data_IF_204333329433
#
_entry.id   IF_204333329433
#
_cell.length_a   1.000
_cell.length_b   1.000
_cell.length_c   1.000
_cell.angle_alpha   90.00
_cell.angle_beta   90.00
_cell.angle_gamma   90.00
#
_symmetry.space_group_name_H-M   'P 1'
#
loop_
_entity.id
_entity.type
_entity.pdbx_description
1 polymer ?
#
# COMPACT_ATOMS: atom_id res chain seq x y z
N UNK A 1 -2.73 -17.39 19.31
CA UNK A 1 -2.63 -16.18 18.41
C UNK A 1 -3.28 -16.25 17.03
N UNK A 2 -4.19 -15.70 16.83
CA UNK A 2 -4.38 -15.62 15.26
C UNK A 2 -3.21 -14.79 14.59
N UNK A 3 -2.52 -14.93 13.39
CA UNK A 3 -1.78 -14.12 12.63
C UNK A 3 -2.45 -13.75 11.08
N UNK A 4 -3.14 -13.41 10.65
CA UNK A 4 -3.60 -13.06 9.77
C UNK A 4 -2.64 -12.38 8.70
N UNK A 5 -2.31 -11.46 9.62
CA UNK A 5 -1.41 -9.69 8.86
C UNK A 5 -0.10 -9.87 9.27
N UNK A 6 1.06 -11.05 8.83
CA UNK A 6 2.14 -10.90 9.40
C UNK A 6 3.34 -10.10 8.74
N UNK A 7 3.31 -9.59 7.49
CA UNK A 7 3.66 -8.74 6.89
C UNK A 7 4.03 -7.09 7.59
N UNK A 8 4.94 -6.75 7.85
CA UNK A 8 5.59 -5.49 8.47
C UNK A 8 6.33 -5.06 7.90
N UNK A 9 6.56 -3.52 7.68
CA UNK A 9 7.45 -2.51 7.15
C UNK A 9 7.86 -1.54 8.50
N UNK A 10 9.36 -1.10 7.78
CA UNK A 10 9.79 -0.10 8.77
C UNK A 10 10.64 1.10 7.88
N UNK A 11 10.62 2.25 8.45
CA UNK A 11 10.75 3.19 7.71
C UNK A 11 11.83 3.79 8.82
N UNK A 12 12.99 4.74 8.56
CA UNK A 12 13.37 5.98 9.53
C UNK A 12 12.66 7.51 9.52
N UNK A 13 12.65 7.95 9.94
CA UNK A 13 12.01 9.57 10.11
C UNK A 13 13.33 10.34 9.17
N UNK A 14 12.82 11.07 8.56
CA UNK A 14 13.69 11.81 7.79
C UNK A 14 15.28 12.11 7.77
N UNK A 15 14.84 12.64 9.74
CA UNK A 15 16.09 13.28 10.39
C UNK A 15 17.06 11.88 10.76
N UNK A 16 16.37 11.27 10.80
CA UNK A 16 17.16 9.78 11.53
C UNK A 16 16.72 9.53 12.53
N UNK A 17 15.68 10.22 13.60
CA UNK A 17 15.89 10.05 15.19
C UNK A 17 14.24 9.22 15.80
N UNK A 18 13.86 8.64 14.32
CA UNK A 18 12.62 8.07 14.92
C UNK A 18 12.79 6.62 13.71
N UNK A 19 12.31 5.58 13.81
CA UNK A 19 11.82 4.43 13.21
C UNK A 19 10.17 4.02 12.75
N UNK A 20 9.65 3.89 12.07
CA UNK A 20 8.14 3.33 12.37
C UNK A 20 8.10 2.57 11.74
N UNK A 21 6.81 1.32 12.62
CA UNK A 21 6.70 0.04 12.19
C UNK A 21 5.28 -0.01 11.92
N UNK A 22 4.63 -0.62 10.82
CA UNK A 22 3.63 -1.36 10.48
C UNK A 22 3.07 -2.43 11.07
N UNK A 23 2.36 -2.51 11.74
CA UNK A 23 1.88 -4.03 12.41
C UNK A 23 0.05 -3.67 12.11
N UNK A 24 -0.01 -5.03 10.99
CA UNK A 24 -1.29 -5.58 11.06
C UNK A 24 -2.15 -5.98 11.99
N UNK A 25 -3.42 -6.29 11.89
CA UNK A 25 -4.62 -6.88 12.81
C UNK A 25 -4.12 -8.66 12.85
N UNK A 26 -4.82 -8.97 13.98
CA UNK A 26 -4.75 -10.73 13.82
C UNK A 26 -5.85 -10.90 13.48
N UNK A 27 -7.24 -10.50 13.22
CA UNK A 27 -8.41 -11.30 13.11
C UNK A 27 -8.46 -10.23 11.73
N UNK A 28 -9.91 -10.28 11.22
CA UNK A 28 -10.45 -9.91 9.90
C UNK A 28 -11.06 -8.67 10.69
N UNK A 29 -11.79 -8.57 11.50
CA UNK A 29 -12.88 -7.78 11.96
C UNK A 29 -12.84 -7.76 13.49
N UNK A 30 -11.92 -8.40 14.19
CA UNK A 30 -11.85 -8.43 16.13
C UNK A 30 -13.42 -8.98 15.80
N UNK A 31 -14.02 -10.27 15.42
CA UNK A 31 -15.48 -10.75 15.37
C UNK A 31 -15.24 -11.49 16.62
N UNK A 32 -14.42 -11.69 17.56
CA UNK A 32 -14.05 -12.71 18.74
C UNK A 32 -13.36 -12.01 19.91
N UNK A 33 -13.30 -10.54 19.68
CA UNK A 33 -12.74 -9.88 20.51
C UNK A 33 -11.60 -9.79 21.31
N UNK A 34 -10.52 -10.78 20.50
CA UNK A 34 -9.38 -11.26 21.16
C UNK A 34 -8.17 -10.28 20.30
N UNK A 35 -8.49 -9.18 19.49
CA UNK A 35 -7.36 -8.61 19.04
C UNK A 35 -6.73 -8.15 19.98
N UNK A 36 -4.98 -8.58 20.00
CA UNK A 36 -4.18 -7.74 20.74
C UNK A 36 -4.29 -6.00 20.47
N UNK A 37 -4.07 -5.27 21.44
CA UNK A 37 -4.01 -4.17 21.78
C UNK A 37 -3.18 -3.24 20.85
N UNK A 38 -1.66 -4.04 20.53
CA UNK A 38 -0.18 -3.90 20.35
C UNK A 38 -0.64 -3.71 18.47
N UNK A 39 -1.90 -4.23 18.24
CA UNK A 39 -1.94 -4.25 16.59
C UNK A 39 -2.97 -3.61 16.08
N UNK A 40 -3.02 -3.64 14.77
CA UNK A 40 -3.86 -2.59 13.79
C UNK A 40 -3.45 -1.08 14.09
N UNK A 41 -2.07 -0.97 14.01
CA UNK A 41 -1.21 0.32 14.80
C UNK A 41 0.01 0.79 13.17
N UNK A 42 0.65 1.48 13.53
CA UNK A 42 1.72 1.95 13.58
C UNK A 42 2.22 2.08 14.95
N UNK A 43 3.86 1.75 14.81
CA UNK A 43 4.69 2.09 16.19
C UNK A 43 5.86 3.05 16.01
N UNK A 44 6.48 3.48 16.47
CA UNK A 44 7.14 4.75 16.83
C UNK A 44 8.21 4.50 17.49
N UNK A 45 9.31 3.83 17.01
CA UNK A 45 10.84 3.70 18.26
C UNK A 45 12.15 4.26 18.05
N UNK A 46 13.00 5.06 18.90
CA UNK A 46 13.87 5.41 18.96
C UNK A 46 14.62 4.59 18.30
N UNK A 47 16.04 4.54 17.38
CA UNK A 47 17.03 4.05 16.62
C UNK A 47 17.93 2.93 17.46
N UNK A 48 17.95 3.01 18.68
CA UNK A 48 18.17 2.52 19.80
C UNK A 48 17.33 1.67 20.60
N UNK A 49 16.01 0.97 19.92
CA UNK A 49 14.99 0.05 20.51
C UNK A 49 14.23 0.92 21.77
N UNK A 50 14.80 2.43 22.39
CA UNK A 50 13.96 3.00 23.61
C UNK A 50 12.51 3.61 22.70
N UNK A 51 11.92 4.24 23.88
CA UNK A 51 10.92 5.11 23.46
C UNK A 51 9.45 4.62 22.36
N UNK A 52 9.51 3.10 23.05
CA UNK A 52 8.75 2.47 21.92
C UNK A 52 7.01 2.74 22.53
N UNK A 53 6.69 3.75 21.31
CA UNK A 53 4.93 3.61 21.75
C UNK A 53 4.38 4.14 20.28
N UNK A 54 2.61 3.69 20.38
CA UNK A 54 1.91 3.53 19.43
C UNK A 54 1.65 5.20 18.82
N UNK A 55 1.80 4.85 16.99
CA UNK A 55 1.83 6.18 16.75
C UNK A 55 0.51 6.61 16.34
N UNK A 56 -0.42 5.49 15.76
CA UNK A 56 -1.16 5.48 15.15
C UNK A 56 -1.97 4.00 15.17
N UNK A 57 -3.39 3.99 15.04
CA UNK A 57 -4.22 3.08 15.56
C UNK A 57 -5.64 3.04 14.41
N UNK A 58 -5.86 1.76 14.86
CA UNK A 58 -7.25 1.25 13.97
C UNK A 58 -7.16 1.15 12.65
N UNK A 59 -5.51 0.66 12.16
CA UNK A 59 -5.03 0.89 10.83
C UNK A 59 -5.10 -0.67 10.47
N UNK A 60 -6.20 -1.53 10.20
CA UNK A 60 -6.37 -3.22 9.70
C UNK A 60 -5.66 -3.66 9.66
N UNK A 61 -4.97 -3.24 8.84
CA UNK A 61 -3.65 -3.74 8.08
C UNK A 61 -2.36 -3.03 7.36
N UNK A 62 -1.64 -2.22 7.45
CA UNK A 62 -0.95 -0.87 7.18
C UNK A 62 0.26 -2.36 6.94
N UNK A 63 0.86 -1.73 5.34
CA UNK A 63 1.67 -2.24 4.65
C UNK A 63 2.24 -1.71 4.34
N UNK A 64 2.34 -0.67 3.42
CA UNK A 64 3.15 -0.16 2.44
C UNK A 64 3.34 1.54 3.17
N UNK A 65 4.41 1.84 3.66
CA UNK A 65 4.96 3.03 3.96
C UNK A 65 5.69 3.64 3.36
N UNK A 66 5.99 5.03 3.57
CA UNK A 66 7.09 6.32 3.07
C UNK A 66 6.78 7.72 3.65
N UNK A 67 7.86 8.34 3.53
CA UNK A 67 7.68 9.45 4.02
C UNK A 67 7.71 10.63 2.36
N UNK A 68 6.64 11.34 2.26
CA UNK A 68 6.08 12.44 1.18
C UNK A 68 7.54 13.06 1.60
N UNK A 69 7.83 13.31 0.19
CA UNK A 69 9.53 14.28 0.09
C UNK A 69 9.40 15.64 0.64
N UNK A 70 8.43 16.56 0.68
CA UNK A 70 7.92 17.80 0.43
C UNK A 70 7.69 18.22 1.84
N UNK A 71 6.70 17.34 2.81
CA UNK A 71 6.44 17.87 4.14
C UNK A 71 7.35 17.28 5.08
N UNK A 72 7.82 16.22 4.34
CA UNK A 72 8.21 14.52 5.26
C UNK A 72 7.07 13.90 6.27
N UNK A 73 5.82 14.02 6.13
CA UNK A 73 4.75 13.49 6.16
C UNK A 73 5.25 11.91 6.00
N UNK A 74 4.05 11.27 6.85
CA UNK A 74 4.51 9.68 7.05
C UNK A 74 2.90 9.36 6.29
N UNK A 75 2.88 8.70 5.90
CA UNK A 75 1.84 7.72 5.01
C UNK A 75 1.89 6.53 4.40
N UNK A 76 0.85 5.95 4.69
CA UNK A 76 0.47 4.42 4.43
C UNK A 76 -0.40 4.02 3.87
N UNK A 77 -0.70 2.57 2.98
CA UNK A 77 -1.57 2.46 2.35
C UNK A 77 -1.91 1.02 3.31
N UNK A 78 -3.33 0.85 3.30
CA UNK A 78 -4.13 -0.45 4.45
C UNK A 78 -5.32 -0.80 3.60
N UNK A 79 -4.60 -1.96 4.31
CA UNK A 79 -5.62 -3.37 3.29
C UNK A 79 -7.17 -3.51 4.71
N UNK A 80 -7.65 -2.93 4.37
CA UNK A 80 -9.44 -3.44 4.95
C UNK A 80 -9.73 -4.85 4.93
N UNK A 81 -10.75 -4.86 5.67
CA UNK A 81 -11.81 -6.25 5.72
C UNK A 81 -12.68 -6.76 4.78
N UNK A 82 -12.36 -7.99 4.83
CA UNK A 82 -13.34 -9.05 4.07
C UNK A 82 -14.81 -9.05 4.83
N UNK A 83 -15.32 -9.86 3.56
CA UNK A 83 -16.72 -9.81 4.18
C UNK A 83 -18.27 -9.26 4.11
N UNK A 84 -18.00 -7.43 3.57
CA UNK A 84 -19.09 -6.58 3.43
C UNK A 84 -19.16 -6.33 1.92
N UNK A 85 -18.62 -7.30 1.10
CA UNK A 85 -18.89 -7.04 -0.58
C UNK A 85 -17.89 -6.59 -1.33
N UNK A 86 -18.17 -6.67 -2.38
CA UNK A 86 -16.93 -6.18 -3.77
C UNK A 86 -15.83 -4.60 -3.29
N UNK A 87 -17.04 -3.43 -2.96
CA UNK A 87 -16.77 -2.47 -3.09
C UNK A 87 -16.06 -1.64 -1.52
N UNK A 88 -16.82 -2.59 -0.52
CA UNK A 88 -16.18 -1.76 0.50
C UNK A 88 -16.12 -3.07 1.68
N UNK A 89 -15.56 -2.64 2.79
CA UNK A 89 -14.74 -1.27 3.23
C UNK A 89 -13.82 -1.06 1.65
N UNK A 90 -13.53 -0.23 1.09
CA UNK A 90 -12.22 0.33 0.59
C UNK A 90 -10.90 0.27 1.12
N UNK A 91 -10.19 -0.53 0.46
CA UNK A 91 -8.84 -0.20 1.08
C UNK A 91 -7.94 1.49 0.54
N UNK A 92 -7.28 1.72 1.25
CA UNK A 92 -6.76 3.10 1.48
C UNK A 92 -5.35 3.42 1.10
N UNK A 93 -4.88 4.48 0.72
CA UNK A 93 -3.62 5.51 1.16
C UNK A 93 -4.51 6.71 2.47
N UNK A 94 -3.77 6.94 2.86
CA UNK A 94 -3.60 8.16 4.07
C UNK A 94 -2.20 8.31 4.62
N UNK A 95 -2.65 9.73 5.10
CA UNK A 95 -1.12 10.65 6.02
C UNK A 95 -1.70 9.72 7.61
N UNK A 96 -0.63 9.42 7.96
CA UNK A 96 -0.31 8.81 9.33
C UNK A 96 -0.20 10.21 10.38
N UNK A 97 -0.96 10.20 11.31
CA UNK A 97 -1.29 11.71 12.08
C UNK A 97 -0.88 10.75 13.30
N UNK A 98 -0.20 11.45 14.03
CA UNK A 98 0.32 11.11 15.66
C UNK A 98 -0.88 10.94 16.83
N UNK A 99 -1.23 10.21 17.44
CA UNK A 99 -2.39 9.69 18.15
C UNK A 99 -3.67 9.70 17.39
N UNK A 100 -3.67 9.61 16.01
CA UNK A 100 -5.02 9.34 15.59
C UNK A 100 -5.61 7.90 15.24
N UNK A 101 -6.70 7.59 15.23
CA UNK A 101 -7.20 6.53 15.56
C UNK A 101 -8.11 6.51 13.97
N UNK A 102 -8.17 5.26 13.30
CA UNK A 102 -8.53 5.44 11.89
C UNK A 102 -10.14 4.00 11.58
N UNK A 103 -10.46 3.76 12.73
CA UNK A 103 -11.77 3.16 12.63
C UNK A 103 -11.48 1.43 12.96
N UNK A 104 -11.24 1.09 12.29
CA UNK A 104 -10.99 -0.03 12.69
C UNK A 104 -11.09 -0.33 14.24
N UNK A 105 -11.24 -1.87 14.78
CA UNK A 105 -12.61 -2.60 14.33
C UNK A 105 -14.06 -2.28 14.03
N UNK A 106 -14.54 -1.32 14.61
CA UNK A 106 -15.31 -0.42 15.23
C UNK A 106 -16.59 0.42 13.70
N UNK A 107 -15.41 0.75 12.68
CA UNK A 107 -16.13 1.37 11.66
C UNK A 107 -15.14 1.82 10.59
N UNK A 108 -15.25 1.77 9.27
CA UNK A 108 -14.49 2.22 8.48
C UNK A 108 -14.57 3.21 7.72
N UNK A 109 -13.65 3.49 7.03
CA UNK A 109 -13.62 4.81 5.86
C UNK A 109 -14.08 5.76 7.02
N UNK A 110 -13.34 6.04 8.05
CA UNK A 110 -14.11 7.28 9.12
C UNK A 110 -15.57 6.64 9.95
N UNK A 111 -16.36 6.79 9.37
CA UNK A 111 -17.63 6.79 9.73
C UNK A 111 -18.63 5.67 9.36
N UNK A 112 -18.52 4.88 8.76
CA UNK A 112 -19.20 3.92 8.49
C UNK A 112 -19.28 2.84 9.22
N UNK A 113 -20.80 2.44 10.01
CA UNK A 113 -20.18 1.34 11.24
C UNK A 113 -20.07 0.10 10.70
N UNK A 114 -19.37 -0.66 11.20
CA UNK A 114 -19.13 -2.02 10.84
C UNK A 114 -20.34 -3.06 11.02
N UNK A 115 -20.89 -3.76 10.47
CA UNK A 115 -22.15 -4.46 10.75
C UNK A 115 -22.15 -5.21 11.97
N UNK A 116 -21.03 -5.61 11.83
CA UNK A 116 -21.16 -7.22 13.36
C UNK A 116 -20.90 -6.05 14.47
N UNK A 117 -20.37 -4.40 14.50
CA UNK A 117 -19.87 -3.77 15.26
C UNK A 117 -20.89 -3.00 16.21
N UNK A 118 -21.78 -2.94 15.28
CA UNK A 118 -22.91 -2.01 15.61
C UNK A 118 -24.45 -2.65 16.05
N UNK A 119 -23.55 -3.93 16.28
CA UNK A 119 -24.67 -5.14 16.85
C UNK A 119 -24.24 -5.19 18.16
N UNK A 120 -23.04 -5.43 18.22
CA UNK A 120 -22.12 -6.33 19.13
C UNK A 120 -21.74 -5.61 20.27
N UNK A 121 -21.19 -3.94 19.33
CA UNK A 121 -20.80 -2.84 20.42
C UNK A 121 -21.01 -1.57 19.86
N UNK A 122 -22.28 -1.11 20.28
CA UNK A 122 -22.94 -0.15 19.77
C UNK A 122 -22.40 1.71 20.06
N UNK A 123 -22.05 0.97 21.33
CA UNK A 123 -20.99 2.23 21.98
C UNK A 123 -19.78 2.43 21.53
N UNK A 124 -18.98 1.44 21.28
CA UNK A 124 -18.15 1.51 21.00
C UNK A 124 -17.87 2.20 19.66
N UNK A 125 -18.86 1.90 18.88
CA UNK A 125 -18.89 2.63 17.15
C UNK A 125 -19.16 3.88 17.30
N UNK A 126 -20.19 3.99 18.17
CA UNK A 126 -20.77 5.24 18.73
C UNK A 126 -19.36 6.35 19.00
N UNK A 127 -18.66 5.93 19.78
CA UNK A 127 -17.20 6.25 20.08
C UNK A 127 -16.60 6.57 18.82
N UNK A 128 -16.20 5.84 18.06
CA UNK A 128 -15.40 5.73 16.97
C UNK A 128 -16.00 6.39 15.93
N UNK A 129 -17.10 6.61 15.53
CA UNK A 129 -17.84 7.44 14.76
C UNK A 129 -17.00 9.30 14.80
N UNK A 130 -16.90 9.40 16.25
CA UNK A 130 -16.98 10.70 16.38
C UNK A 130 -14.75 11.19 16.56
N UNK A 131 -14.67 10.29 16.64
CA UNK A 131 -12.95 10.29 16.72
C UNK A 131 -11.96 9.72 15.45
N UNK A 132 -12.76 8.66 15.00
CA UNK A 132 -12.41 8.03 13.66
C UNK A 132 -11.75 8.97 12.60
N UNK A 133 -10.28 9.08 12.13
CA UNK A 133 -9.97 9.63 11.27
C UNK A 133 -10.96 9.60 9.64
N UNK A 134 -11.19 10.05 8.80
CA UNK A 134 -11.16 9.95 7.39
C UNK A 134 -10.12 9.76 6.65
N UNK A 135 -9.80 8.54 5.81
CA UNK A 135 -8.68 8.37 5.09
C UNK A 135 -8.83 9.36 3.90
N UNK A 136 -7.81 9.89 3.61
CA UNK A 136 -7.37 10.53 2.52
C UNK A 136 -8.01 10.23 1.33
N UNK A 137 -7.40 9.19 0.79
CA UNK A 137 -7.50 8.33 -0.80
C UNK A 137 -8.46 7.23 -1.07
N UNK A 138 -9.75 6.48 -0.93
CA UNK A 138 -9.78 5.50 -1.51
C UNK A 138 -9.25 4.69 -2.50
N UNK A 139 -8.48 3.46 -2.76
CA UNK A 139 -7.97 2.42 -3.42
C UNK A 139 -8.60 1.53 -4.21
N UNK A 140 -10.47 1.56 -3.46
CA UNK A 140 -11.19 0.27 -4.05
C UNK A 140 -11.21 -0.92 -3.01
N UNK A 141 -12.30 -1.18 -2.38
CA UNK A 141 -12.56 -2.94 -2.12
C UNK A 141 -11.60 -3.80 -2.80
N UNK A 142 -10.87 -4.45 -1.78
CA UNK A 142 -9.52 -5.77 -2.18
C UNK A 142 -8.94 -5.19 -3.09
N UNK A 143 -8.29 -4.28 -3.73
CA UNK A 143 -7.43 -4.06 -4.29
C UNK A 143 -6.49 -4.42 -4.16
N UNK A 144 -5.81 -4.73 -2.66
CA UNK A 144 -4.84 -5.02 -1.42
C UNK A 144 -3.35 -3.95 -2.14
N UNK A 145 -3.84 -2.95 -1.50
CA UNK A 145 -2.10 -1.60 -1.60
C UNK A 145 -1.42 -2.55 -0.57
N UNK A 146 0.11 -2.88 -1.10
CA UNK A 146 0.73 -3.15 -0.58
C UNK A 146 2.24 -2.39 -0.50
N UNK A 147 3.09 -2.06 -1.72
CA UNK A 147 3.62 -0.77 -1.90
C UNK A 147 3.94 0.25 -2.13
N UNK A 148 4.30 1.49 -1.26
CA UNK A 148 4.21 2.68 -1.58
C UNK A 148 5.35 3.04 -1.66
N UNK A 149 5.80 3.84 -2.86
CA UNK A 149 7.06 4.64 -2.72
C UNK A 149 6.58 6.29 -3.77
N UNK A 150 6.74 7.29 -3.30
CA UNK A 150 6.97 8.73 -3.54
C UNK A 150 8.39 8.48 -3.85
N UNK A 151 7.76 9.49 -5.18
CA UNK A 151 8.55 9.04 -6.66
C UNK A 151 10.04 10.81 -6.37
N UNK A 152 10.70 9.94 -6.07
CA UNK A 152 11.91 11.28 -5.43
C UNK A 152 12.94 11.31 -6.77
N UNK A 153 12.78 10.87 -8.53
CA UNK A 153 13.66 10.85 -9.25
C UNK A 153 12.95 11.40 -10.23
N UNK A 154 13.64 12.13 -11.66
CA UNK A 154 13.43 12.66 -12.66
C UNK A 154 13.57 12.10 -13.93
N UNK A 155 13.29 10.95 -13.96
CA UNK A 155 13.84 10.30 -14.96
C UNK A 155 12.49 9.77 -15.61
N UNK A 156 11.52 9.56 -14.92
CA UNK A 156 10.03 9.78 -15.58
C UNK A 156 9.31 11.15 -15.65
N UNK A 157 8.64 11.24 -17.12
CA UNK A 157 7.67 12.57 -17.02
C UNK A 157 7.47 13.38 -16.20
N UNK A 158 7.16 14.66 -16.42
CA UNK A 158 6.96 15.56 -15.41
C UNK A 158 6.13 15.61 -14.44
N UNK A 159 4.89 14.72 -14.68
CA UNK A 159 3.55 14.44 -14.46
C UNK A 159 3.29 13.24 -13.53
N UNK A 160 4.99 12.66 -13.44
CA UNK A 160 5.05 11.10 -12.49
C UNK A 160 5.99 12.05 -11.36
N UNK A 161 6.26 13.17 -11.69
CA UNK A 161 7.97 13.72 -10.24
C UNK A 161 7.24 14.11 -8.88
N UNK A 162 5.75 13.89 -8.65
CA UNK A 162 4.72 14.71 -7.94
C UNK A 162 3.71 13.75 -7.40
N UNK A 163 4.36 12.66 -7.02
CA UNK A 163 3.01 11.55 -6.58
C UNK A 163 3.71 10.49 -5.94
N UNK A 164 2.58 9.90 -5.48
CA UNK A 164 3.29 8.32 -5.18
C UNK A 164 2.87 7.27 -6.14
N UNK A 165 3.66 6.30 -5.96
CA UNK A 165 3.69 4.80 -6.93
C UNK A 165 2.77 3.82 -5.94
N UNK A 166 1.84 3.10 -5.88
CA UNK A 166 1.42 1.84 -5.32
C UNK A 166 1.27 0.64 -6.14
N UNK A 167 1.79 0.00 -5.38
CA UNK A 167 1.69 -1.50 -6.04
C UNK A 167 0.24 -1.91 -5.36
N UNK A 168 -0.57 -2.46 -6.63
CA UNK A 168 -2.13 -2.83 -6.36
C UNK A 168 -1.65 -4.54 -6.50
N UNK A 169 -1.25 -5.28 -5.03
CA UNK A 169 -1.83 -6.99 -5.60
C UNK A 169 -2.85 -7.81 -6.23
N UNK A 170 -3.71 -7.13 -5.44
CA UNK A 170 -4.97 -7.57 -5.72
C UNK A 170 -5.24 -8.31 -4.95
N UNK A 171 -6.56 -9.01 -5.15
CA UNK A 171 -7.10 -9.61 -4.25
C UNK A 171 -8.79 -10.91 -4.36
N UNK A 172 -8.96 -11.56 -3.28
CA UNK A 172 -10.12 -12.53 -3.84
C UNK A 172 -11.47 -11.36 -3.40
N UNK A 173 -12.68 -11.79 -4.01
CA UNK A 173 -13.75 -11.00 -3.19
C UNK A 173 -14.55 -10.59 -4.08
N UNK A 174 -13.96 -10.31 -5.22
CA UNK A 174 -14.21 -9.07 -6.47
C UNK A 174 -14.80 -10.44 -7.73
N UNK A 175 -15.72 -10.07 -8.23
CA UNK A 175 -16.44 -10.67 -9.51
C UNK A 175 -15.26 -10.14 -10.27
N UNK A 176 -14.95 -8.91 -11.01
CA UNK A 176 -13.96 -8.17 -11.43
C UNK A 176 -12.86 -7.82 -11.04
N UNK A 177 -11.75 -8.33 -11.60
CA UNK A 177 -10.21 -7.86 -11.21
C UNK A 177 -10.25 -6.35 -11.08
N UNK A 178 -9.54 -6.12 -9.48
CA UNK A 178 -9.20 -4.84 -9.31
C UNK A 178 -7.90 -4.62 -8.47
N UNK A 179 -7.10 -3.81 -8.89
CA UNK A 179 -5.47 -4.34 -8.73
C UNK A 179 -4.92 -5.31 -9.19
N UNK A 180 -3.72 -5.74 -9.44
CA UNK A 180 -2.98 -6.35 -10.19
C UNK A 180 -2.44 -5.46 -10.93
N UNK A 181 -1.95 -4.15 -10.41
CA UNK A 181 -1.13 -3.49 -11.16
C UNK A 181 -0.25 -2.76 -10.31
N UNK A 182 0.35 -1.45 -11.14
CA UNK A 182 0.94 -0.19 -10.56
C UNK A 182 0.16 0.87 -10.76
N UNK A 183 0.01 1.62 -9.64
CA UNK A 183 -0.91 2.73 -9.75
C UNK A 183 -0.21 4.32 -9.55
N UNK A 184 -0.21 5.28 -9.88
CA UNK A 184 0.45 6.89 -9.43
C UNK A 184 -1.18 7.15 -9.28
N UNK A 185 -0.51 8.33 -8.00
CA UNK A 185 -1.40 9.31 -7.61
C UNK A 185 -1.05 10.41 -7.23
N UNK A 186 -0.65 11.43 -8.10
CA UNK A 186 -0.70 12.52 -8.18
C UNK A 186 -1.12 13.19 -6.69
N UNK A 187 -0.11 14.24 -6.65
CA UNK A 187 -0.11 15.20 -5.32
C UNK A 187 0.29 16.43 -5.78
N UNK A 188 -0.41 17.32 -5.06
CA UNK A 188 -0.44 18.58 -4.63
C UNK A 188 -0.77 19.01 -3.79
N UNK A 189 0.40 20.15 -3.25
CA UNK A 189 -0.15 20.88 -1.72
C UNK A 189 0.29 19.80 -0.48
N UNK A 190 1.20 18.68 -0.73
CA UNK A 190 1.42 17.45 0.31
C UNK A 190 -0.04 16.71 0.17
N UNK A 191 -1.17 16.66 -0.71
CA UNK A 191 -2.39 16.10 -0.42
C UNK A 191 -2.55 15.25 -2.19
N UNK A 192 -3.03 13.84 -2.07
CA UNK A 192 -3.99 13.54 -3.38
C UNK A 192 -4.82 14.35 -3.85
N UNK A 193 -4.49 13.95 -4.77
CA UNK A 193 -5.71 15.24 -5.99
C UNK A 193 -6.49 14.22 -6.22
N UNK A 194 -6.97 13.42 -5.90
CA UNK A 194 -8.15 12.46 -5.75
C UNK A 194 -7.83 11.47 -6.93
N UNK A 195 -6.89 11.61 -8.15
CA UNK A 195 -6.93 10.51 -8.86
C UNK A 195 -6.08 9.54 -8.48
N UNK A 196 -6.68 8.43 -9.20
CA UNK A 196 -5.83 6.82 -8.99
C UNK A 196 -5.09 6.94 -10.78
N UNK A 197 -4.08 7.26 -11.10
CA UNK A 197 -3.70 6.72 -12.62
C UNK A 197 -2.93 5.45 -12.62
N UNK A 198 -3.84 4.76 -13.74
CA UNK A 198 -2.79 3.75 -13.35
C UNK A 198 -1.77 3.85 -14.62
N UNK A 199 0.04 3.06 -13.93
CA UNK A 199 0.82 3.00 -14.09
C UNK A 199 1.30 1.68 -15.10
N UNK A 200 1.04 0.84 -14.27
CA UNK A 200 2.16 -0.70 -15.17
C UNK A 200 0.62 -1.77 -14.71
N UNK A 201 0.52 -2.48 -16.17
CA UNK A 201 -0.46 -2.98 -15.73
C UNK A 201 0.12 -4.34 -16.64
N UNK A 202 -0.85 -5.11 -17.17
CA UNK A 202 -0.28 -6.52 -17.95
C UNK A 202 0.02 -7.85 -16.85
N UNK A 203 -0.04 -7.57 -15.27
CA UNK A 203 -0.51 -9.21 -14.40
C UNK A 203 -1.66 -10.03 -14.57
N UNK A 204 -2.69 -9.61 -15.10
CA UNK A 204 -3.56 -10.58 -15.56
C UNK A 204 -3.74 -11.28 -16.35
N UNK A 205 -3.32 -12.55 -16.89
CA UNK A 205 -3.53 -13.38 -18.06
C UNK A 205 -4.44 -13.34 -18.44
N UNK A 206 -5.88 -14.00 -17.84
CA UNK A 206 -7.09 -14.23 -18.00
C UNK A 206 -7.79 -14.17 -17.11
N UNK A 207 -8.47 -12.59 -17.01
CA UNK A 207 -9.95 -12.25 -16.40
C UNK A 207 -11.06 -13.53 -16.45
N UNK A 208 -11.30 -14.50 -17.13
CA UNK A 208 -12.24 -15.21 -17.59
C UNK A 208 -12.41 -16.06 -16.49
N UNK A 209 -10.70 -16.82 -16.71
CA UNK A 209 -10.44 -18.05 -16.06
C UNK A 209 -9.94 -17.75 -14.65
N UNK A 210 -9.70 -16.51 -14.56
CA UNK A 210 -8.80 -15.74 -12.95
C UNK A 210 -7.58 -16.19 -12.58
N UNK A 211 -6.88 -16.07 -14.13
CA UNK A 211 -5.35 -16.28 -13.75
C UNK A 211 -4.72 -15.29 -14.35
N UNK A 212 -3.20 -15.08 -13.05
CA UNK A 212 -2.85 -14.16 -13.42
C UNK A 212 -1.03 -14.17 -13.94
N UNK A 213 -0.44 -13.42 -14.52
CA UNK A 213 0.97 -13.19 -14.83
C UNK A 213 1.49 -12.88 -13.47
N UNK A 214 1.47 -12.69 -12.75
CA UNK A 214 1.71 -11.86 -11.85
C UNK A 214 1.03 -11.02 -10.86
N UNK A 215 1.69 -10.44 -9.77
CA UNK A 215 0.88 -10.03 -8.37
C UNK A 215 2.10 -9.05 -8.02
N UNK A 216 2.23 -7.65 -8.24
CA UNK A 216 3.14 -6.76 -7.39
C UNK A 216 2.94 -6.31 -6.59
N UNK A 217 3.85 -6.45 -5.66
CA UNK A 217 4.12 -6.22 -4.09
C UNK A 217 5.06 -5.03 -3.31
N UNK A 218 5.86 -4.72 -3.56
CA UNK A 218 6.94 -4.03 -3.60
C UNK A 218 7.05 -3.16 -4.71
N UNK A 219 8.17 -1.35 -4.38
CA UNK A 219 8.31 -0.75 -5.17
C UNK A 219 9.41 -0.20 -4.39
N UNK A 220 10.94 0.02 -5.26
CA UNK A 220 11.87 0.95 -4.65
C UNK A 220 12.54 1.69 -6.10
N UNK A 221 13.08 2.41 -5.62
CA UNK A 221 13.31 3.79 -6.65
C UNK A 221 15.14 3.35 -6.71
N UNK A 222 15.26 3.32 -8.35
CA UNK A 222 16.88 3.42 -7.94
C UNK A 222 17.53 4.51 -8.08
N UNK A 223 19.15 5.02 -8.21
CA UNK A 223 19.52 5.84 -8.18
C UNK A 223 19.48 6.62 -9.67
N UNK A 224 19.53 6.42 -10.98
CA UNK A 224 18.59 6.43 -12.20
C UNK A 224 17.46 7.07 -12.32
N UNK A 225 16.91 6.90 -10.93
CA UNK A 225 15.14 7.11 -11.25
C UNK A 225 14.26 5.78 -11.62
N UNK A 226 14.76 5.19 -12.38
CA UNK A 226 13.66 3.70 -12.33
C UNK A 226 13.68 3.44 -11.33
N UNK A 227 12.28 2.31 -11.61
CA UNK A 227 11.75 1.96 -10.34
C UNK A 227 12.13 0.11 -10.67
N UNK A 228 11.99 -0.63 -9.52
CA UNK A 228 12.18 -1.75 -9.00
C UNK A 228 10.83 -2.44 -8.69
N UNK A 229 9.73 -3.44 -9.30
CA UNK A 229 8.69 -3.78 -8.80
C UNK A 229 9.49 -5.28 -8.30
N UNK A 230 8.52 -5.68 -7.32
CA UNK A 230 8.32 -7.37 -7.20
C UNK A 230 7.26 -8.03 -7.18
N UNK A 231 7.36 -8.95 -7.62
CA UNK A 231 6.10 -9.92 -8.45
C UNK A 231 6.04 -11.19 -7.57
N UNK A 232 5.39 -11.27 -6.95
CA UNK A 232 5.27 -12.33 -5.72
C UNK A 232 4.57 -14.02 -6.51
N UNK A 233 3.56 -13.49 -7.59
CA UNK A 233 3.58 -14.88 -8.42
C UNK A 233 4.09 -14.84 -9.66
N UNK A 234 4.90 -14.13 -10.14
CA UNK A 234 5.52 -14.44 -11.16
C UNK A 234 7.30 -14.73 -10.69
N UNK A 235 7.72 -14.72 -9.33
CA UNK A 235 8.95 -14.98 -8.90
C UNK A 235 9.82 -14.20 -9.78
N UNK A 236 9.59 -12.82 -9.69
CA UNK A 236 10.22 -11.70 -11.10
C UNK A 236 10.47 -10.63 -10.48
N UNK A 237 11.47 -9.65 -10.39
CA UNK A 237 11.71 -8.53 -10.30
C UNK A 237 11.92 -7.31 -11.60
N UNK A 238 10.69 -6.73 -11.99
CA UNK A 238 10.69 -5.69 -12.61
C UNK A 238 10.82 -4.89 -12.60
N UNK A 239 12.56 -4.37 -14.02
CA UNK A 239 12.89 -3.14 -13.81
C UNK A 239 12.27 -2.05 -14.93
N UNK A 240 11.45 -0.34 -14.23
CA UNK A 240 10.52 0.03 -14.89
C UNK A 240 11.45 1.04 -15.31
N UNK A 241 11.72 1.66 -16.80
CA UNK A 241 12.63 2.69 -16.77
C UNK A 241 11.60 3.19 -18.17
N UNK A 242 11.71 4.55 -17.74
CA UNK A 242 11.17 5.64 -19.18
C UNK A 242 12.78 6.30 -20.00
N UNK A 243 12.16 5.83 -21.38
CA UNK A 243 12.73 5.94 -22.62
C UNK A 243 12.44 6.69 -23.48
N UNK A 244 12.55 7.75 -24.01
CA UNK A 244 12.36 8.79 -24.54
C UNK A 244 11.82 7.68 -26.25
N UNK A 245 10.83 8.39 -27.23
CA UNK A 245 10.58 7.31 -28.31
C UNK A 245 11.65 7.70 -29.27
N UNK A 246 12.31 8.43 -29.67
CA UNK A 246 13.38 8.55 -30.44
C UNK A 246 14.62 7.17 -30.80
N UNK A 247 14.73 7.02 -29.18
CA UNK A 247 15.77 5.78 -29.13
C UNK A 247 14.93 4.33 -28.76
N UNK A 248 13.62 4.38 -28.90
CA UNK A 248 13.22 2.64 -28.52
C UNK A 248 13.30 1.90 -29.84
N UNK A 249 14.18 0.72 -29.30
CA UNK A 249 14.39 -0.31 -29.72
C UNK A 249 13.70 -1.33 -28.82
N UNK A 250 12.35 -1.94 -28.98
CA UNK A 250 11.73 -2.99 -28.65
C UNK A 250 10.68 -3.62 -27.92
N UNK A 251 10.30 -4.94 -27.58
CA UNK A 251 9.31 -5.61 -26.99
C UNK A 251 8.59 -4.51 -25.54
N UNK A 252 6.86 -4.04 -26.88
CA UNK A 252 6.62 -3.23 -26.02
C UNK A 252 5.77 -3.36 -24.60
N UNK A 253 5.66 -3.01 -23.64
CA UNK A 253 4.73 -2.79 -22.48
C UNK A 253 4.14 -1.24 -22.87
N UNK A 254 2.92 -0.77 -23.17
CA UNK A 254 2.44 0.37 -23.52
C UNK A 254 1.80 0.96 -21.82
N UNK A 255 2.41 2.10 -21.77
CA UNK A 255 1.74 3.04 -20.62
C UNK A 255 0.12 3.28 -21.63
N UNK A 256 -0.69 3.81 -20.54
CA UNK A 256 -2.38 3.89 -20.79
C UNK A 256 -2.20 5.19 -22.00
N UNK A 257 -1.24 6.41 -21.88
CA UNK A 257 -0.92 7.27 -22.44
C UNK A 257 -0.26 6.89 -23.86
N UNK A 258 0.23 5.89 -24.55
CA UNK A 258 1.13 5.36 -25.44
C UNK A 258 2.72 6.21 -25.48
N UNK A 259 3.34 5.99 -23.79
CA UNK A 259 4.72 6.59 -23.81
C UNK A 259 4.97 4.68 -24.07
N UNK A 260 6.50 4.94 -24.15
CA UNK A 260 6.60 2.78 -24.16
C UNK A 260 7.73 2.90 -22.70
N UNK A 261 7.46 1.67 -22.20
CA UNK A 261 7.97 1.55 -20.86
C UNK A 261 9.07 -0.03 -21.32
N UNK A 262 10.11 0.54 -21.09
CA UNK A 262 10.97 -0.68 -21.24
C UNK A 262 11.22 -1.65 -19.93
N UNK A 263 10.47 -2.60 -19.84
CA UNK A 263 10.59 -3.65 -18.65
C UNK A 263 11.79 -5.05 -19.09
N UNK A 264 13.18 -5.06 -18.34
CA UNK A 264 14.01 -6.41 -18.27
C UNK A 264 13.36 -7.17 -16.93
N UNK A 265 12.95 -8.00 -17.14
CA UNK A 265 12.49 -8.94 -16.04
C UNK A 265 13.65 -9.83 -15.85
N UNK A 266 14.19 -9.78 -14.72
CA UNK A 266 14.98 -10.76 -13.77
C UNK A 266 14.83 -11.67 -13.06
N UNK A 267 14.83 -13.00 -13.04
CA UNK A 267 14.14 -14.26 -12.59
C UNK A 267 15.13 -14.29 -11.28
N UNK A 268 14.01 -14.30 -10.01
CA UNK A 268 14.14 -13.80 -8.54
C UNK A 268 15.50 -14.98 -8.78
N UNK A 269 15.69 -16.18 -9.12
CA UNK A 269 16.62 -17.63 -8.57
C UNK A 269 17.81 -16.93 -9.05
N UNK A 270 18.18 -15.80 -9.55
CA UNK A 270 19.52 -15.47 -10.17
C UNK A 270 20.57 -14.33 -8.68
N UNK A 271 19.77 -14.53 -7.37
CA UNK A 271 20.25 -13.70 -6.55
C UNK A 271 20.97 -14.81 -5.45
N UNK A 272 22.59 -14.62 -5.66
CA UNK A 272 23.85 -15.31 -5.16
C UNK A 272 23.39 -15.69 -3.73
N UNK A 273 22.75 -17.11 -3.43
CA UNK A 273 22.97 -17.14 -1.38
C UNK A 273 23.78 -17.06 -1.24
N UNK A 274 25.18 -16.39 -1.43
CA UNK A 274 26.15 -16.65 -0.66
C UNK A 274 26.14 -15.31 0.17
N UNK A 275 25.41 -15.20 1.14
CA UNK A 275 25.61 -14.37 2.74
C UNK A 275 26.05 -15.55 3.36
N UNK A 276 27.35 -15.21 3.64
CA UNK A 276 27.48 -16.50 5.10
C UNK A 276 27.44 -16.45 5.88
N UNK A 277 27.34 -18.02 6.69
CA UNK A 277 26.71 -17.58 8.27
C UNK A 277 27.60 -16.89 8.93
#
# INVERSE_FOLDING_TARGET
YWNNHWTRNVIASADGEKIYLTVGAGTNANENGIEHPERAAIWEINPDGTGKRLYATGLRNPVGIDLQPESGDLWVTVNERDGLGEDVPPDFLTRVVDGAFYGWPYVYYGTYPDPFHAQENPDQVAAAQKFARVPDLALGGHSVPLGLRFYRGSRFPEKYQRGAFVARKGGVGRAEFLGYDVVFIPFKNGVPTGVVETFLTGFIADPMLGTVHGRPVAIAELDDGSLLISDDAGNTVWQVSYVAVASARFQDLRLSNGDVLVSESRPASGWDQSIDR
#
